data_IF_049634728681
#
_entry.id   IF_049634728681
#
_cell.length_a   1.000
_cell.length_b   1.000
_cell.length_c   1.000
_cell.angle_alpha   90.00
_cell.angle_beta   90.00
_cell.angle_gamma   90.00
#
_symmetry.space_group_name_H-M   'P 1'
#
loop_
_entity.id
_entity.type
_entity.pdbx_description
1 polymer ?
#
# COMPACT_ATOMS: atom_id res chain seq x y z
N UNK A 1 -6.85 -16.27 -10.13
CA UNK A 1 -5.77 -17.05 -8.58
C UNK A 1 -6.60 -16.14 -7.61
N UNK A 2 -7.06 -16.84 -6.70
CA UNK A 2 -7.69 -16.40 -5.01
C UNK A 2 -6.52 -15.44 -4.50
N UNK A 3 -6.21 -14.68 -4.04
CA UNK A 3 -5.68 -13.69 -3.05
C UNK A 3 -6.17 -14.41 -1.98
N UNK A 4 -4.96 -15.11 -1.12
CA UNK A 4 -5.00 -15.65 0.32
C UNK A 4 -5.27 -14.59 1.45
N UNK A 5 -6.47 -14.21 1.32
CA UNK A 5 -6.48 -13.41 2.50
C UNK A 5 -6.71 -13.56 4.38
N UNK A 6 -5.78 -15.14 4.05
CA UNK A 6 -6.31 -15.94 5.98
C UNK A 6 -5.17 -15.38 6.67
N UNK A 7 -4.30 -14.33 6.09
CA UNK A 7 -3.42 -13.94 7.03
C UNK A 7 -3.39 -12.14 7.33
N UNK A 8 -4.13 -11.45 6.74
CA UNK A 8 -4.50 -10.37 7.46
C UNK A 8 -4.91 -9.98 8.95
N UNK A 9 -3.47 -9.53 9.74
CA UNK A 9 -4.61 -9.34 11.18
C UNK A 9 -5.71 -9.11 10.98
N UNK A 10 -6.70 -9.19 12.22
CA UNK A 10 -8.12 -8.30 11.94
C UNK A 10 -8.24 -6.62 11.96
N UNK A 11 -8.37 -6.30 10.05
CA UNK A 11 -8.37 -5.14 10.39
C UNK A 11 -9.56 -4.74 10.14
N UNK A 12 -10.04 -3.90 11.04
CA UNK A 12 -11.37 -3.05 11.54
C UNK A 12 -11.81 -2.56 9.92
N UNK A 13 -12.83 -2.89 9.99
CA UNK A 13 -13.44 -1.81 8.56
C UNK A 13 -12.84 -0.49 8.94
N UNK A 14 -12.55 0.63 10.01
CA UNK A 14 -11.52 1.40 9.61
C UNK A 14 -10.25 1.42 8.54
N UNK A 15 -9.73 0.62 8.80
CA UNK A 15 -8.10 0.24 8.68
C UNK A 15 -8.92 -0.09 7.13
N UNK A 16 -9.62 -0.79 6.54
CA UNK A 16 -10.06 -1.02 5.64
C UNK A 16 -10.07 0.21 4.56
N UNK A 17 -10.76 0.93 5.07
CA UNK A 17 -11.25 2.03 4.39
C UNK A 17 -10.53 3.02 4.62
N UNK A 18 -9.61 2.78 5.52
CA UNK A 18 -7.84 3.93 5.16
C UNK A 18 -6.77 3.16 4.26
N UNK A 19 -6.95 2.38 4.17
CA UNK A 19 -6.57 1.54 3.32
C UNK A 19 -6.36 2.34 1.82
N UNK A 20 -7.69 2.21 1.52
CA UNK A 20 -8.75 2.23 0.35
C UNK A 20 -8.62 3.79 -0.10
N UNK A 21 -8.51 4.75 1.05
CA UNK A 21 -8.26 6.04 0.78
C UNK A 21 -6.62 6.44 0.44
N UNK A 22 -5.73 5.56 1.50
CA UNK A 22 -4.65 6.24 1.01
C UNK A 22 -3.70 5.85 0.01
N UNK A 23 -4.40 4.69 -0.41
CA UNK A 23 -4.09 4.02 -1.83
C UNK A 23 -4.54 5.16 -3.19
N UNK A 24 -5.86 5.39 -3.08
CA UNK A 24 -6.83 6.32 -4.25
C UNK A 24 -5.96 7.31 -3.92
N UNK A 25 -5.32 8.49 -3.09
CA UNK A 25 -4.78 9.21 -3.12
C UNK A 25 -3.46 9.17 -3.74
N UNK A 26 -2.83 7.90 -3.54
CA UNK A 26 -1.07 7.29 -4.11
C UNK A 26 -1.72 7.58 -5.48
N UNK A 27 -2.39 6.40 -6.06
CA UNK A 27 -2.76 6.49 -7.47
C UNK A 27 -2.60 7.83 -8.12
N UNK A 28 -3.59 8.67 -7.34
CA UNK A 28 -3.98 9.67 -8.11
C UNK A 28 -2.39 11.10 -8.31
N UNK A 29 -2.02 10.83 -7.06
CA UNK A 29 -0.84 11.58 -6.84
C UNK A 29 0.06 11.01 -7.84
N UNK A 30 0.74 10.04 -8.55
CA UNK A 30 1.59 9.38 -8.96
C UNK A 30 1.18 9.25 -10.51
N UNK A 31 -0.22 9.66 -11.12
CA UNK A 31 -0.83 9.28 -12.34
C UNK A 31 -0.97 7.75 -12.01
N UNK A 32 -1.08 7.61 -12.01
CA UNK A 32 -0.97 5.79 -11.19
C UNK A 32 -2.14 5.24 -11.75
N UNK A 33 -2.82 3.65 -12.78
CA UNK A 33 -3.96 3.38 -12.35
C UNK A 33 -4.18 2.52 -11.74
N UNK A 34 -5.44 2.91 -11.07
CA UNK A 34 -6.07 1.92 -9.64
C UNK A 34 -5.94 0.64 -9.62
N UNK A 35 -6.37 -0.05 -11.54
CA UNK A 35 -6.04 -1.44 -12.01
C UNK A 35 -4.71 -1.65 -12.52
N UNK A 36 -3.77 -0.88 -12.20
CA UNK A 36 -2.28 -1.73 -12.42
C UNK A 36 -1.15 -2.11 -11.31
N UNK A 37 -0.25 -2.48 -12.03
CA UNK A 37 0.38 -3.60 -10.95
C UNK A 37 1.13 -2.15 -9.85
N UNK A 38 1.37 -1.42 -10.38
CA UNK A 38 2.10 -0.58 -9.36
C UNK A 38 0.82 -0.25 -8.23
N UNK A 39 -0.53 -0.40 -8.52
CA UNK A 39 -1.62 0.24 -7.44
C UNK A 39 -1.46 -1.24 -6.59
N UNK A 40 -1.86 -2.41 -7.19
CA UNK A 40 -1.73 -3.89 -6.67
C UNK A 40 -0.54 -3.69 -5.51
N UNK A 41 0.49 -3.80 -6.47
CA UNK A 41 2.12 -3.21 -5.40
C UNK A 41 1.90 -2.49 -3.92
N UNK A 42 1.51 -1.38 -3.98
CA UNK A 42 1.05 -0.42 -3.35
C UNK A 42 0.08 -0.60 -2.45
N UNK A 43 -0.73 -1.54 -3.15
CA UNK A 43 -2.09 -1.86 -2.02
C UNK A 43 -1.39 -3.37 -0.86
N UNK A 44 -0.92 -4.19 -1.36
CA UNK A 44 -0.02 -4.99 -0.91
C UNK A 44 1.31 -4.32 0.09
N UNK A 45 1.78 -3.31 -0.10
CA UNK A 45 2.76 -2.60 0.65
C UNK A 45 1.79 -2.31 1.95
N UNK A 46 1.31 -1.40 2.01
CA UNK A 46 0.38 -0.71 2.89
C UNK A 46 -0.51 -1.82 3.67
N UNK A 47 -0.73 -3.12 3.35
CA UNK A 47 -1.53 -3.76 4.50
C UNK A 47 -0.23 -4.02 4.97
N UNK A 48 1.11 -4.52 4.25
CA UNK A 48 2.38 -4.94 5.27
C UNK A 48 2.53 -3.71 5.90
N UNK A 49 2.90 -2.59 5.76
CA UNK A 49 2.99 -1.46 6.55
C UNK A 49 1.99 -1.83 7.74
N UNK A 50 0.61 -0.97 7.42
CA UNK A 50 -0.59 -1.35 8.65
C UNK A 50 -0.35 -2.92 9.45
N UNK A 51 0.23 -3.66 8.49
CA UNK A 51 -0.12 -5.11 9.17
C UNK A 51 1.05 -5.11 10.69
N UNK A 52 2.00 -4.58 10.13
CA UNK A 52 2.78 -4.28 11.13
C UNK A 52 3.43 -3.01 12.14
N UNK A 53 2.29 -2.10 11.88
CA UNK A 53 2.07 -1.39 12.94
C UNK A 53 0.47 -0.83 12.25
N UNK A 54 -0.27 -1.34 13.47
CA UNK A 54 -1.81 -1.05 13.47
C UNK A 54 -2.26 0.10 13.86
N UNK A 55 -1.20 0.69 14.76
CA UNK A 55 -1.34 1.71 15.28
C UNK A 55 -1.49 3.20 14.16
N UNK A 56 -0.39 2.83 12.79
CA UNK A 56 -0.23 3.96 11.94
C UNK A 56 -1.60 4.90 11.35
N UNK A 57 -1.42 6.02 11.47
CA UNK A 57 -2.49 7.30 11.35
C UNK A 57 -2.55 7.05 9.40
N UNK A 58 -3.29 7.14 8.82
CA UNK A 58 -3.30 7.24 7.34
C UNK A 58 -2.16 8.41 6.68
N UNK A 59 -1.78 9.46 6.90
CA UNK A 59 -0.32 10.50 6.86
C UNK A 59 0.78 9.69 7.15
N UNK A 60 1.22 8.82 8.02
CA UNK A 60 2.12 8.07 8.35
C UNK A 60 2.25 6.80 7.13
N UNK A 61 1.07 5.94 7.39
CA UNK A 61 1.01 4.96 6.14
C UNK A 61 1.21 5.37 5.09
N UNK A 62 0.66 7.08 4.75
CA UNK A 62 1.33 7.46 2.99
C UNK A 62 2.91 7.41 2.80
N UNK A 63 3.15 8.25 4.05
CA UNK A 63 4.59 8.33 4.09
C UNK A 63 5.08 7.46 3.94
N UNK A 64 5.30 5.93 4.73
CA UNK A 64 5.88 4.97 4.80
C UNK A 64 5.65 4.18 2.77
N UNK A 65 4.19 4.58 2.74
CA UNK A 65 4.17 3.54 1.63
C UNK A 65 4.97 4.44 0.01
N UNK A 66 5.07 5.91 0.11
CA UNK A 66 6.10 6.44 -0.61
C UNK A 66 7.46 6.08 -0.75
N UNK A 67 7.90 6.15 0.74
CA UNK A 67 9.15 5.12 0.83
C UNK A 67 9.53 4.09 0.41
N UNK A 68 8.44 2.88 0.92
CA UNK A 68 8.64 1.69 0.33
C UNK A 68 8.64 1.57 -1.06
N UNK A 69 7.70 2.47 -1.91
CA UNK A 69 7.37 2.32 -3.19
C UNK A 69 8.91 3.34 -4.25
N UNK A 70 9.27 4.19 -3.88
CA UNK A 70 10.58 4.15 -4.19
C UNK A 70 11.77 4.11 -3.52
N UNK A 71 12.08 3.13 -2.99
CA UNK A 71 13.08 2.26 -2.93
C UNK A 71 12.89 1.00 -3.83
N UNK A 72 11.51 0.12 -3.82
CA UNK A 72 11.31 -0.87 -4.74
C UNK A 72 11.90 -0.15 -6.56
N UNK A 73 11.10 1.06 -7.06
CA UNK A 73 11.96 1.29 -8.16
C UNK A 73 13.28 1.70 -8.35
N UNK A 74 14.65 1.66 -7.06
CA UNK A 74 15.88 2.07 -6.82
C UNK A 74 16.31 0.68 -7.04
N UNK A 75 15.82 0.21 -6.85
CA UNK A 75 16.19 -1.49 -6.77
C UNK A 75 16.53 -2.21 -8.30
N UNK A 76 15.79 -1.51 -9.88
CA UNK A 76 15.74 -2.00 -11.11
C UNK A 76 17.69 -2.36 -11.51
N UNK A 77 18.07 -2.65 -11.54
CA UNK A 77 19.85 -2.79 -11.62
C UNK A 77 19.81 -2.26 -13.40
N UNK A 78 20.36 -0.96 -13.11
CA UNK A 78 20.59 -0.48 -15.06
C UNK A 78 21.36 -1.71 -15.64
N UNK A 79 20.67 -2.63 -16.27
CA UNK A 79 21.54 -3.08 -17.15
C UNK A 79 21.98 -2.70 -18.56
#
# INVERSE_FOLDING_TARGET
>A
MSLNLLNLPELSERHIEMLAKVIADWCGANAIDADGDCAQAAYAAAVDLLSANIDLSACQLRQALDLRMAENKREEPSS
#
